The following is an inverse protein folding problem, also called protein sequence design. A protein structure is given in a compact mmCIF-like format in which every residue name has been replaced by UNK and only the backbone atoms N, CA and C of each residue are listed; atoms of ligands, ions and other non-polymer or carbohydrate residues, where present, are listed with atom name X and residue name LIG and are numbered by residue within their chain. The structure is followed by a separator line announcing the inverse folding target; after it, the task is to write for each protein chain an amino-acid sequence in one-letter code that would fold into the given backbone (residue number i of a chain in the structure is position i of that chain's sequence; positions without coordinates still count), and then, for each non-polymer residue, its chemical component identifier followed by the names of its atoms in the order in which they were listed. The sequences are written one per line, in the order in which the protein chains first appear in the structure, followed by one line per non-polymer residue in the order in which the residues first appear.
data_IF_562827515273
#
_entry.id   IF_562827515273
#
_cell.length_a   1.000
_cell.length_b   1.000
_cell.length_c   1.000
_cell.angle_alpha   90.00
_cell.angle_beta   90.00
_cell.angle_gamma   90.00
#
_symmetry.space_group_name_H-M   'P 1'
#
loop_
_entity.id
_entity.type
_entity.pdbx_description
1 polymer ?
#
# COMPACT_ATOMS: atom_id res chain seq x y z
N UNK A 1 -15.60 -2.15 29.03
CA UNK A 1 -14.19 -2.27 28.76
C UNK A 1 -14.80 -1.88 27.25
N UNK A 2 -13.93 -0.61 26.24
CA UNK A 2 -13.97 0.05 25.35
C UNK A 2 -13.72 -0.49 24.37
N UNK A 3 -13.82 -1.44 23.53
CA UNK A 3 -13.66 -1.97 22.29
C UNK A 3 -13.29 -0.74 21.30
N UNK A 4 -11.87 0.09 20.78
CA UNK A 4 -11.62 0.58 19.80
C UNK A 4 -11.05 -0.06 18.70
N UNK A 5 -11.87 0.30 17.26
CA UNK A 5 -11.23 -0.27 16.23
C UNK A 5 -11.10 0.21 15.41
N UNK A 6 -9.34 0.00 14.40
CA UNK A 6 -8.95 1.15 13.40
C UNK A 6 -8.54 0.29 12.30
N UNK A 7 -8.86 1.11 11.32
CA UNK A 7 -8.07 0.39 9.45
C UNK A 7 -6.81 1.15 9.10
N UNK A 8 -6.40 0.44 8.89
CA UNK A 8 -4.54 1.61 8.23
C UNK A 8 -4.39 1.04 6.88
N UNK A 9 -4.30 1.97 6.03
CA UNK A 9 -3.68 1.47 4.51
C UNK A 9 -2.23 1.63 4.72
N UNK A 10 -1.45 0.72 4.04
CA UNK A 10 0.05 1.00 4.36
C UNK A 10 0.93 0.76 2.61
N UNK A 11 1.96 0.49 2.59
CA UNK A 11 2.87 -0.21 1.33
C UNK A 11 4.02 -1.02 2.61
N UNK A 12 3.47 -1.83 2.17
CA UNK A 12 5.10 -3.08 2.58
C UNK A 12 6.02 -3.17 1.28
N UNK A 13 7.27 -3.20 1.78
CA UNK A 13 8.11 -3.25 0.66
C UNK A 13 9.23 -4.35 0.89
N UNK A 14 9.69 -5.08 0.46
CA UNK A 14 10.41 -6.64 0.85
C UNK A 14 10.72 -7.16 -0.51
N UNK A 15 11.73 -7.95 0.01
CA UNK A 15 12.38 -8.79 -1.16
C UNK A 15 12.19 -9.81 -1.49
N UNK A 16 11.73 -10.52 -2.83
CA UNK A 16 11.51 -11.67 -3.08
C UNK A 16 12.23 -12.05 -4.17
N UNK A 17 12.43 -13.09 -4.19
CA UNK A 17 13.74 -13.81 -5.54
C UNK A 17 14.59 -13.04 -5.86
N UNK A 18 15.41 -12.20 -5.19
CA UNK A 18 16.03 -11.16 -5.23
C UNK A 18 15.81 -9.22 -6.04
N UNK A 19 14.23 -9.82 -5.92
CA UNK A 19 13.75 -8.70 -6.60
C UNK A 19 12.93 -7.83 -5.26
N UNK A 20 12.98 -6.60 -5.60
CA UNK A 20 12.20 -5.69 -4.66
C UNK A 20 10.61 -5.40 -4.72
N UNK A 21 9.77 -5.55 -4.30
CA UNK A 21 8.66 -5.96 -4.44
C UNK A 21 7.59 -5.17 -3.30
N UNK A 22 6.86 -4.33 -3.57
CA UNK A 22 5.77 -3.42 -2.97
C UNK A 22 4.53 -4.20 -3.11
N UNK A 23 4.23 -4.44 -1.94
CA UNK A 23 2.63 -4.88 -1.49
C UNK A 23 1.32 -3.58 -0.57
N UNK A 24 0.76 -3.32 -1.01
CA UNK A 24 -0.54 -2.42 -0.57
C UNK A 24 -1.47 -3.42 0.18
N UNK A 25 -1.71 -2.98 1.32
CA UNK A 25 -2.83 -3.86 1.95
C UNK A 25 -3.62 -2.64 2.82
N UNK A 26 -4.97 -2.68 3.22
CA UNK A 26 -5.74 -1.96 4.01
C UNK A 26 -5.92 -3.28 5.08
N UNK A 27 -5.66 -3.25 6.75
CA UNK A 27 -5.91 -4.02 7.67
C UNK A 27 -6.36 -3.43 8.89
N UNK A 28 -7.21 -4.29 9.60
CA UNK A 28 -8.02 -3.77 10.61
C UNK A 28 -7.43 -4.85 11.88
N UNK A 29 -7.28 -3.59 12.81
CA UNK A 29 -7.42 -3.88 14.25
C UNK A 29 -8.74 -3.54 15.74
N UNK A 30 -8.14 -4.41 16.34
CA UNK A 30 -9.35 -4.32 17.92
C UNK A 30 -8.10 -3.75 18.57
N UNK A 31 -8.81 -2.95 19.54
CA UNK A 31 -7.82 -2.59 20.92
C UNK A 31 -8.65 -2.57 22.21
N UNK A 32 -7.94 -4.06 22.57
CA UNK A 32 -9.02 -4.54 24.12
C UNK A 32 -8.08 -4.60 25.31
N UNK A 33 -8.00 -3.83 26.11
CA UNK A 33 -7.36 -4.66 27.24
C UNK A 33 -5.91 -3.15 27.12
N UNK A 34 -6.36 -2.44 26.30
CA UNK A 34 -5.33 -1.40 25.78
C UNK A 34 -4.30 -1.81 24.99
N UNK A 35 -4.13 -3.12 24.53
CA UNK A 35 -3.34 -3.63 23.22
C UNK A 35 -4.14 -3.77 21.74
N UNK A 36 -3.47 -3.81 20.65
CA UNK A 36 -3.86 -3.63 19.33
C UNK A 36 -3.37 -4.77 19.03
N UNK A 37 -4.66 -5.48 18.68
CA UNK A 37 -4.37 -6.73 18.02
C UNK A 37 -5.15 -6.78 16.08
N UNK A 38 -4.15 -7.75 15.73
CA UNK A 38 -4.41 -7.31 14.26
C UNK A 38 -5.52 -8.49 14.13
N UNK A 39 -6.85 -8.07 13.32
CA UNK A 39 -7.56 -8.91 12.64
C UNK A 39 -7.48 -9.99 11.48
N UNK A 40 -7.57 -9.16 10.68
CA UNK A 40 -7.51 -9.22 9.21
C UNK A 40 -7.10 -7.95 8.19
N UNK A 41 -6.61 -8.47 6.78
CA UNK A 41 -6.17 -7.67 5.79
C UNK A 41 -6.91 -8.12 4.55
N UNK A 42 -6.52 -6.98 3.54
CA UNK A 42 -7.11 -7.05 2.22
C UNK A 42 -6.12 -6.63 1.63
N UNK A 43 -5.00 -7.07 0.75
CA UNK A 43 -4.02 -7.22 -0.19
C UNK A 43 -4.95 -6.41 -1.78
N UNK A 44 -4.58 -5.38 -1.71
CA UNK A 44 -4.94 -4.73 -2.82
C UNK A 44 -4.40 -4.63 -4.29
N UNK A 45 -2.95 -4.78 -4.23
CA UNK A 45 -2.11 -5.33 -5.27
C UNK A 45 -0.44 -5.18 -4.30
N UNK A 46 0.27 -6.05 -5.62
CA UNK A 46 1.97 -6.07 -5.37
C UNK A 46 2.34 -5.77 -6.60
N UNK A 47 3.83 -5.27 -6.39
CA UNK A 47 4.37 -4.80 -7.75
C UNK A 47 5.57 -4.83 -7.54
N UNK A 48 6.57 -4.97 -8.69
CA UNK A 48 7.86 -5.09 -8.32
C UNK A 48 8.26 -3.57 -8.21
N UNK A 49 9.07 -3.12 -7.16
CA UNK A 49 9.67 -1.73 -6.94
C UNK A 49 10.69 -1.39 -8.21
N UNK A 50 11.48 -2.69 -8.86
CA UNK A 50 12.15 -2.11 -9.95
C UNK A 50 11.28 -1.75 -11.30
N UNK A 51 9.99 -1.85 -11.27
CA UNK A 51 9.05 -1.23 -12.17
C UNK A 51 9.68 0.24 -12.50
N UNK A 52 10.75 0.67 -13.48
CA UNK A 52 10.75 2.10 -13.49
C UNK A 52 9.43 2.49 -13.76
N UNK A 53 9.65 4.04 -13.62
CA UNK A 53 8.46 4.78 -13.17
C UNK A 53 8.08 4.93 -15.06
N UNK A 54 7.07 4.63 -15.11
CA UNK A 54 5.94 4.56 -16.31
C UNK A 54 6.62 5.52 -17.32
N UNK A 55 7.48 5.59 -17.99
CA UNK A 55 7.77 6.63 -18.98
C UNK A 55 6.25 7.56 -19.76
N UNK A 56 5.62 6.81 -19.77
CA UNK A 56 4.22 6.88 -20.01
C UNK A 56 3.05 7.24 -19.09
N UNK A 57 2.90 8.50 -18.89
CA UNK A 57 2.74 9.22 -17.75
C UNK A 57 0.78 9.16 -17.95
N UNK A 58 0.63 8.27 -18.98
CA UNK A 58 -0.34 7.90 -19.18
C UNK A 58 -1.08 6.52 -18.20
N UNK A 59 0.10 5.83 -18.33
CA UNK A 59 0.00 4.24 -18.09
C UNK A 59 -0.24 4.31 -15.97
N UNK A 60 -0.82 3.25 -15.79
CA UNK A 60 -1.05 2.99 -14.42
C UNK A 60 0.18 3.36 -13.43
N UNK A 61 0.31 3.82 -12.38
CA UNK A 61 1.07 4.15 -11.67
C UNK A 61 1.61 3.23 -10.84
N UNK A 62 3.05 2.76 -10.80
CA UNK A 62 3.86 1.85 -10.40
C UNK A 62 3.58 1.85 -8.57
N UNK A 63 2.96 2.81 -7.87
CA UNK A 63 2.82 2.95 -6.89
C UNK A 63 1.44 1.33 -6.86
N UNK A 64 1.07 1.18 -7.89
CA UNK A 64 -0.04 0.24 -7.97
C UNK A 64 -1.66 1.06 -7.02
N UNK A 65 -1.61 2.52 -7.16
CA UNK A 65 -2.78 3.04 -6.57
C UNK A 65 -3.98 2.87 -7.80
N UNK A 66 -3.81 2.24 -9.03
CA UNK A 66 -5.19 2.22 -9.72
C UNK A 66 -5.08 3.51 -10.93
N UNK A 67 -4.31 4.49 -9.89
CA UNK A 67 -4.87 5.83 -10.73
C UNK A 67 -3.15 5.81 -11.85
N UNK A 68 -3.22 7.01 -13.01
CA UNK A 68 -2.97 6.83 -13.87
C UNK A 68 -1.62 7.67 -13.09
N UNK A 69 -0.29 7.51 -13.21
CA UNK A 69 0.89 7.81 -13.20
C UNK A 69 0.95 9.39 -12.79
N UNK A 70 0.45 10.42 -13.75
CA UNK A 70 0.02 11.55 -14.04
C UNK A 70 -0.48 12.61 -12.67
N UNK A 71 -1.65 11.18 -12.22
CA UNK A 71 -2.56 11.81 -10.94
C UNK A 71 -2.15 11.47 -10.07
N UNK A 72 -0.93 10.62 -9.71
CA UNK A 72 -0.35 9.87 -8.48
C UNK A 72 0.67 10.49 -8.30
N UNK A 73 2.06 9.54 -8.35
CA UNK A 73 2.96 10.14 -7.67
C UNK A 73 3.45 10.47 -8.82
N UNK A 74 3.48 10.43 -10.12
CA UNK A 74 3.84 12.08 -10.93
C UNK A 74 3.12 14.07 -10.84
N UNK A 75 2.12 13.54 -10.00
CA UNK A 75 1.79 14.97 -9.51
C UNK A 75 3.06 15.64 -8.97
N UNK A 76 3.44 17.15 -9.29
CA UNK A 76 4.28 17.53 -8.42
C UNK A 76 3.26 18.68 -7.57
N UNK A 77 3.17 18.02 -6.35
CA UNK A 77 2.94 19.18 -5.59
C UNK A 77 3.75 20.53 -5.39
N UNK A 78 2.75 21.65 -5.88
CA UNK A 78 3.25 22.63 -5.62
C UNK A 78 3.30 23.42 -4.03
#
# INVERSE_FOLDING_TARGET
IKDHKATVTFNAHYLFDGEEWIMNETSRFNKTDNRWFYLDGTVRYFTAAGQTLPQNRKALCSCGSGKKFKHCCGVRSS
#
